data_IF_467044294907
#
_entry.id   IF_467044294907
#
_cell.length_a   1.000
_cell.length_b   1.000
_cell.length_c   1.000
_cell.angle_alpha   90.00
_cell.angle_beta   90.00
_cell.angle_gamma   90.00
#
_symmetry.space_group_name_H-M   'P 1'
#
loop_
_entity.id
_entity.type
_entity.pdbx_description
1 polymer ?
#
# COMPACT_ATOMS: atom_id res chain seq x y z
N UNK A 1 27.02 58.44 11.30
CA UNK A 1 25.62 58.27 10.84
C UNK A 1 25.69 56.72 9.88
N UNK A 2 26.23 55.79 10.62
CA UNK A 2 26.31 54.38 10.22
C UNK A 2 26.17 52.96 11.44
N UNK A 3 25.02 53.05 11.96
CA UNK A 3 25.48 52.02 13.10
C UNK A 3 23.52 51.49 12.82
N UNK A 4 23.17 52.38 12.61
CA UNK A 4 21.08 51.53 12.35
C UNK A 4 20.85 50.82 11.31
N UNK A 5 22.06 50.35 10.32
CA UNK A 5 21.61 49.35 9.35
C UNK A 5 21.88 47.50 9.45
N UNK A 6 22.72 48.12 10.60
CA UNK A 6 22.71 46.25 10.88
C UNK A 6 21.66 45.65 11.58
N UNK A 7 20.71 46.25 12.56
CA UNK A 7 20.01 46.04 12.97
C UNK A 7 18.30 44.88 12.38
N UNK A 8 18.46 45.50 11.22
CA UNK A 8 17.33 45.08 10.15
C UNK A 8 17.61 44.09 9.17
N UNK A 9 19.12 43.71 8.96
CA UNK A 9 19.68 42.29 8.57
C UNK A 9 19.58 41.56 9.32
N UNK A 10 19.96 41.33 10.80
CA UNK A 10 19.72 40.20 11.53
C UNK A 10 18.53 40.33 11.88
N UNK A 11 17.65 40.88 12.12
CA UNK A 11 16.11 40.74 12.34
C UNK A 11 15.46 40.19 11.11
N UNK A 12 15.40 40.56 10.22
CA UNK A 12 15.28 40.07 8.35
C UNK A 12 15.88 38.06 8.75
N UNK A 13 17.15 37.67 8.59
CA UNK A 13 17.46 36.99 9.09
C UNK A 13 16.90 36.13 9.80
N UNK A 14 16.67 36.21 11.33
CA UNK A 14 15.99 35.77 11.68
C UNK A 14 14.55 35.06 11.74
N UNK A 15 13.42 36.25 10.90
CA UNK A 15 12.50 36.06 10.16
C UNK A 15 12.18 34.94 9.51
N UNK A 16 13.36 34.94 8.50
CA UNK A 16 13.22 34.20 7.47
C UNK A 16 13.53 32.54 7.98
N UNK A 17 14.22 32.61 8.82
CA UNK A 17 14.70 31.38 9.46
C UNK A 17 13.38 30.86 10.87
N UNK A 18 12.53 31.72 11.34
CA UNK A 18 11.23 31.20 11.76
C UNK A 18 10.44 30.64 10.74
N UNK A 19 10.28 31.39 9.61
CA UNK A 19 9.54 30.77 8.74
C UNK A 19 9.51 29.78 8.02
N UNK A 20 10.81 29.60 7.96
CA UNK A 20 11.58 28.42 7.74
C UNK A 20 11.25 27.34 8.05
N UNK A 21 11.47 26.95 9.34
CA UNK A 21 11.35 26.33 10.74
C UNK A 21 9.63 25.98 10.79
N UNK A 22 8.79 26.59 10.69
CA UNK A 22 7.23 26.38 11.01
C UNK A 22 6.94 25.58 9.22
N UNK A 23 7.42 25.90 8.54
CA UNK A 23 6.92 24.95 7.29
C UNK A 23 7.23 23.49 7.59
N UNK A 24 8.57 23.33 8.22
CA UNK A 24 9.23 21.91 8.14
C UNK A 24 8.39 21.22 9.49
N UNK A 25 7.47 21.38 9.87
CA UNK A 25 6.04 20.83 10.84
C UNK A 25 4.83 20.81 10.51
N UNK A 26 4.52 20.56 9.01
CA UNK A 26 3.21 20.32 8.67
C UNK A 26 2.69 18.87 8.96
N UNK A 27 1.78 18.92 9.97
CA UNK A 27 1.24 17.64 10.21
C UNK A 27 0.91 16.96 9.28
N UNK A 28 1.29 15.41 8.73
CA UNK A 28 0.78 15.04 7.78
C UNK A 28 -0.57 14.86 8.03
N UNK A 29 -1.24 14.72 6.76
CA UNK A 29 -2.08 15.42 6.62
C UNK A 29 -3.27 13.97 6.84
N UNK A 30 -3.42 13.87 8.08
CA UNK A 30 -4.50 12.59 8.57
C UNK A 30 -5.92 12.68 7.50
N UNK A 31 -5.72 11.28 6.93
CA UNK A 31 -6.96 11.19 5.65
C UNK A 31 -8.15 10.82 6.94
N UNK A 32 -9.35 11.39 6.45
CA UNK A 32 -10.88 11.04 6.45
C UNK A 32 -11.29 9.33 6.74
N UNK A 33 -11.88 9.44 8.27
CA UNK A 33 -11.99 7.69 8.12
C UNK A 33 -12.69 7.48 7.38
N UNK A 34 -13.41 6.55 6.60
CA UNK A 34 -14.51 5.68 6.39
C UNK A 34 -15.24 5.35 7.04
N UNK A 35 -16.47 5.57 6.41
CA UNK A 35 -17.68 5.12 7.40
C UNK A 35 -17.92 3.59 6.94
N UNK A 36 -18.91 3.05 8.11
CA UNK A 36 -19.13 1.75 7.57
C UNK A 36 -19.80 1.59 6.53
N UNK A 37 -19.69 0.59 5.42
CA UNK A 37 -20.04 0.15 4.41
C UNK A 37 -19.64 0.88 3.35
N UNK A 38 -18.40 1.18 3.63
CA UNK A 38 -17.76 2.05 2.22
C UNK A 38 -17.16 1.09 1.78
N UNK A 39 -16.96 0.89 0.41
CA UNK A 39 -17.11 -0.12 -0.93
C UNK A 39 -15.40 0.44 -0.70
N UNK A 40 -14.37 -1.07 -0.64
CA UNK A 40 -13.06 -0.87 -1.25
C UNK A 40 -13.01 -2.51 -1.64
N UNK A 41 -11.83 -1.97 -2.59
CA UNK A 41 -11.29 -2.94 -3.53
C UNK A 41 -10.09 -3.34 -3.38
N UNK A 42 -9.96 -4.43 -2.66
CA UNK A 42 -8.50 -5.02 -3.08
C UNK A 42 -8.08 -5.87 -4.16
N UNK A 43 -7.48 -5.15 -4.46
CA UNK A 43 -7.01 -4.98 -6.50
C UNK A 43 -5.42 -6.28 -5.69
N UNK A 44 -5.55 -7.73 -6.52
CA UNK A 44 -4.12 -8.01 -6.76
C UNK A 44 -4.03 -9.79 -7.25
N UNK A 45 -3.36 -10.34 -6.63
CA UNK A 45 -2.97 -11.98 -6.70
C UNK A 45 -3.44 -13.10 -6.05
N UNK A 46 -2.47 -13.84 -5.94
CA UNK A 46 -2.85 -15.14 -4.90
C UNK A 46 -2.84 -14.46 -3.73
N UNK A 47 -2.00 -13.40 -3.63
CA UNK A 47 -2.00 -13.04 -2.07
C UNK A 47 -3.28 -12.55 -1.38
N UNK A 48 -4.00 -11.80 -2.23
CA UNK A 48 -4.96 -11.24 -2.03
C UNK A 48 -6.29 -12.17 -2.40
N UNK A 49 -6.18 -13.09 -3.02
CA UNK A 49 -7.58 -13.88 -3.63
C UNK A 49 -7.79 -15.01 -2.37
N UNK A 50 -6.22 -15.12 -1.76
CA UNK A 50 -6.54 -16.03 -0.63
C UNK A 50 -5.72 -17.17 -1.09
N UNK A 51 -4.94 -17.74 -1.99
CA UNK A 51 -4.91 -19.04 -2.34
C UNK A 51 -4.19 -19.92 -1.17
N UNK A 52 -4.54 -21.16 -0.55
CA UNK A 52 -4.52 -22.11 0.43
C UNK A 52 -5.34 -22.28 1.28
N UNK A 53 -6.34 -20.89 1.44
CA UNK A 53 -7.39 -20.91 2.43
C UNK A 53 -8.33 -20.27 2.12
N UNK A 54 -9.51 -20.67 2.42
CA UNK A 54 -11.45 -20.27 1.71
C UNK A 54 -11.12 -18.81 2.32
N UNK A 55 -12.45 -18.38 1.40
CA UNK A 55 -12.71 -17.23 0.79
C UNK A 55 -13.01 -16.07 2.47
N UNK A 56 -13.63 -16.85 2.99
CA UNK A 56 -13.88 -16.32 4.51
C UNK A 56 -12.79 -15.72 5.27
N UNK A 57 -11.40 -16.64 4.82
CA UNK A 57 -10.16 -16.93 5.72
C UNK A 57 -9.44 -15.82 5.22
N UNK A 58 -9.49 -15.27 3.86
CA UNK A 58 -9.17 -14.66 2.99
C UNK A 58 -9.00 -13.13 3.77
N UNK A 59 -7.41 -12.11 3.67
CA UNK A 59 -7.47 -11.21 4.42
C UNK A 59 -8.46 -10.04 3.82
N UNK A 60 -8.96 -10.17 2.99
CA UNK A 60 -9.34 -8.88 2.53
C UNK A 60 -11.31 -9.36 3.17
N UNK A 61 -11.82 -10.75 3.18
CA UNK A 61 -12.63 -11.16 3.89
C UNK A 61 -13.09 -10.15 5.69
N UNK A 62 -11.89 -10.83 5.86
CA UNK A 62 -11.53 -10.45 7.06
C UNK A 62 -11.18 -8.99 7.83
N UNK A 63 -10.33 -7.91 6.84
CA UNK A 63 -10.49 -6.61 6.47
C UNK A 63 -11.96 -6.29 6.62
N UNK A 64 -13.05 -6.52 5.92
CA UNK A 64 -14.10 -5.77 5.71
C UNK A 64 -15.15 -6.31 7.38
N UNK A 65 -14.81 -7.51 8.12
CA UNK A 65 -15.25 -7.89 8.96
C UNK A 65 -14.75 -6.65 10.31
N UNK A 66 -13.19 -6.53 10.10
CA UNK A 66 -12.63 -5.47 11.10
C UNK A 66 -13.40 -4.03 10.93
N UNK A 67 -13.49 -4.00 9.44
CA UNK A 67 -13.36 -2.27 9.35
C UNK A 67 -14.54 -1.88 8.92
N UNK A 68 -15.79 -2.86 8.47
CA UNK A 68 -17.39 -2.91 8.92
C UNK A 68 -17.37 -2.13 7.76
N UNK A 69 -16.39 -2.71 6.26
CA UNK A 69 -16.48 -2.05 5.08
C UNK A 69 -17.27 -3.60 3.77
N UNK A 70 -17.57 -3.12 3.16
CA UNK A 70 -17.99 -4.02 1.87
C UNK A 70 -16.15 -3.99 1.40
N UNK A 71 -15.69 -5.07 1.64
CA UNK A 71 -14.28 -5.30 0.56
C UNK A 71 -14.99 -6.13 -0.55
N UNK A 72 -14.18 -5.80 -1.76
CA UNK A 72 -14.72 -6.70 -3.10
C UNK A 72 -13.05 -7.75 -3.30
N UNK A 73 -12.83 -8.64 -2.76
CA UNK A 73 -11.53 -9.40 -3.28
C UNK A 73 -11.40 -9.29 -4.45
N UNK A 74 -10.78 -8.82 -5.45
CA UNK A 74 -10.51 -8.43 -6.76
C UNK A 74 -8.87 -9.34 -6.63
N UNK A 75 -8.64 -10.12 -5.59
CA UNK A 75 -7.23 -11.29 -6.45
C UNK A 75 -7.79 -12.38 -7.72
N UNK A 76 -6.56 -12.43 -7.99
CA UNK A 76 -6.24 -13.58 -9.08
C UNK A 76 -5.39 -14.22 -9.08
N UNK A 77 -5.11 -15.53 -9.25
CA UNK A 77 -4.02 -16.23 -8.58
C UNK A 77 -3.26 -15.92 -9.80
N UNK A 78 -1.68 -15.97 -9.81
CA UNK A 78 -0.41 -15.42 -11.29
C UNK A 78 -0.72 -14.30 -11.55
N UNK A 79 -1.84 -13.27 -11.07
CA UNK A 79 -1.67 -11.86 -11.59
C UNK A 79 -0.63 -11.25 -11.92
N UNK A 80 0.12 -10.82 -12.73
CA UNK A 80 1.02 -9.60 -12.95
C UNK A 80 0.82 -8.48 -13.17
N UNK A 81 1.60 -7.33 -12.84
CA UNK A 81 1.23 -5.60 -12.63
C UNK A 81 -0.13 -5.92 -13.80
N UNK A 82 0.49 -5.91 -15.20
CA UNK A 82 -0.07 -5.70 -16.31
C UNK A 82 -1.47 -6.61 -16.48
N UNK A 83 -1.49 -7.97 -15.82
CA UNK A 83 -2.96 -8.65 -16.09
C UNK A 83 -3.70 -7.88 -15.19
N UNK A 84 -3.90 -7.11 -13.92
CA UNK A 84 -4.32 -7.01 -13.33
C UNK A 84 -4.60 -5.03 -13.88
N UNK A 85 -3.90 -4.38 -14.24
CA UNK A 85 -4.08 -3.39 -14.77
C UNK A 85 -5.00 -3.39 -15.80
N UNK A 86 -5.03 -4.39 -16.84
CA UNK A 86 -6.13 -5.10 -17.84
C UNK A 86 -7.58 -5.01 -17.34
N UNK A 87 -7.38 -5.40 -16.06
CA UNK A 87 -9.12 -6.04 -16.06
C UNK A 87 -9.48 -4.66 -14.60
N UNK A 88 -8.26 -3.78 -14.15
CA UNK A 88 -9.23 -2.35 -13.10
C UNK A 88 -9.91 -1.57 -13.86
N UNK A 89 -10.21 -0.87 -14.90
CA UNK A 89 -11.43 -0.31 -15.76
C UNK A 89 -12.67 -1.18 -15.12
N UNK A 90 -12.91 -2.18 -15.69
CA UNK A 90 -14.36 -3.24 -15.39
C UNK A 90 -14.40 -3.10 -13.53
N UNK A 91 -13.42 -3.12 -12.84
CA UNK A 91 -13.59 -3.57 -11.33
C UNK A 91 -13.95 -1.84 -11.12
N UNK A 92 -13.54 -0.77 -11.42
CA UNK A 92 -13.46 -0.17 -10.96
C UNK A 92 -15.53 0.80 -11.20
N UNK A 93 -15.36 0.50 -12.57
CA UNK A 93 -16.69 1.24 -12.93
C UNK A 93 -17.90 0.26 -12.31
N UNK A 94 -17.69 -1.06 -12.17
CA UNK A 94 -18.49 -2.59 -11.61
C UNK A 94 -18.77 -2.16 -9.75
N UNK A 95 -18.03 -1.69 -9.48
CA UNK A 95 -17.96 -1.56 -7.55
C UNK A 95 -17.90 -0.35 -7.18
N UNK A 96 -17.36 0.54 -7.97
CA UNK A 96 -17.20 1.96 -7.73
C UNK A 96 -16.81 2.11 -6.19
N UNK A 97 -15.35 1.60 -6.12
CA UNK A 97 -14.97 1.90 -4.66
C UNK A 97 -14.48 3.13 -4.22
N UNK A 98 -14.41 3.38 -2.66
CA UNK A 98 -13.67 4.79 -2.59
C UNK A 98 -12.25 4.40 -2.20
N UNK A 99 -11.77 3.36 -2.33
CA UNK A 99 -10.46 2.95 -1.63
C UNK A 99 -10.24 1.84 -2.80
N UNK A 100 -8.59 2.02 -3.02
CA UNK A 100 -7.99 0.31 -3.58
C UNK A 100 -6.48 0.26 -2.54
N UNK A 101 -6.72 -0.97 -2.23
CA UNK A 101 -5.76 -1.58 -1.97
C UNK A 101 -5.04 -2.29 -2.96
N UNK A 102 -3.84 -2.11 -3.78
CA UNK A 102 -3.21 -3.06 -4.71
C UNK A 102 -2.01 -3.38 -4.36
N UNK A 103 -2.06 -4.46 -4.31
CA UNK A 103 -1.26 -5.78 -3.81
C UNK A 103 -0.58 -6.37 -4.97
N UNK A 104 0.36 -6.04 -5.75
CA UNK A 104 1.12 -6.81 -6.74
C UNK A 104 2.26 -6.60 -7.06
N UNK A 105 2.69 -7.29 -8.05
CA UNK A 105 5.08 -7.01 -8.56
C UNK A 105 5.01 -8.14 -7.92
N UNK A 106 4.36 -9.07 -7.08
CA UNK A 106 5.41 -10.57 -6.73
C UNK A 106 5.54 -11.76 -7.62
N UNK A 107 4.16 -11.54 -9.17
CA UNK A 107 4.44 -12.60 -9.67
C UNK A 107 5.16 -11.76 -11.03
N UNK A 108 5.24 -10.55 -11.02
CA UNK A 108 6.51 -9.60 -11.99
C UNK A 108 7.94 -10.36 -11.87
N UNK A 109 8.17 -10.48 -10.26
CA UNK A 109 9.55 -10.58 -9.60
C UNK A 109 9.58 -12.10 -9.81
N UNK A 110 8.70 -13.19 -9.59
CA UNK A 110 9.26 -14.39 -10.15
C UNK A 110 8.80 -14.71 -11.32
N UNK A 111 8.68 -14.51 -12.82
CA UNK A 111 8.13 -14.36 -14.10
C UNK A 111 9.80 -13.36 -14.52
N UNK A 112 10.63 -12.36 -13.77
CA UNK A 112 11.61 -12.03 -13.98
C UNK A 112 11.31 -10.77 -14.72
N UNK A 113 9.97 -10.10 -14.94
CA UNK A 113 9.43 -9.09 -15.58
C UNK A 113 10.32 -7.76 -15.52
N UNK A 114 10.82 -7.65 -16.78
CA UNK A 114 11.23 -5.87 -16.05
C UNK A 114 10.76 -5.05 -14.74
N UNK A 115 11.65 -4.82 -13.67
CA UNK A 115 10.89 -3.87 -12.74
C UNK A 115 10.66 -2.64 -13.22
N UNK A 116 10.73 -1.65 -14.52
CA UNK A 116 10.29 -0.54 -15.14
C UNK A 116 9.24 -1.08 -15.27
N UNK A 117 8.58 -2.35 -16.22
CA UNK A 117 7.49 -2.47 -16.49
C UNK A 117 6.61 -2.78 -15.30
N UNK A 118 6.27 -3.17 -14.26
CA UNK A 118 5.87 -3.05 -12.86
C UNK A 118 5.46 -1.58 -12.62
N UNK A 119 6.72 -0.53 -12.27
CA UNK A 119 6.42 0.13 -11.97
C UNK A 119 5.73 0.84 -12.75
N UNK A 120 6.20 1.37 -14.17
CA UNK A 120 5.23 2.27 -14.93
C UNK A 120 3.77 1.40 -15.38
N UNK A 121 3.39 -0.22 -14.71
CA UNK A 121 1.96 -0.19 -14.60
C UNK A 121 1.22 -0.11 -13.15
N UNK A 122 1.83 -0.17 -12.23
CA UNK A 122 1.73 0.26 -10.61
C UNK A 122 1.46 2.17 -11.07
N UNK A 123 1.95 2.59 -11.59
CA UNK A 123 1.74 3.85 -11.83
C UNK A 123 0.66 4.31 -12.73
N UNK A 124 0.77 3.66 -13.72
CA UNK A 124 -0.81 3.60 -14.53
C UNK A 124 -2.11 3.38 -13.76
N UNK A 125 -2.33 2.01 -12.85
CA UNK A 125 -2.82 1.78 -12.05
C UNK A 125 -3.81 2.88 -11.22
N UNK A 126 -2.76 3.54 -10.17
CA UNK A 126 -2.54 4.44 -9.68
C UNK A 126 -3.18 5.88 -9.98
N UNK A 127 -3.15 5.93 -11.18
CA UNK A 127 -3.41 7.19 -12.32
C UNK A 127 -4.68 7.00 -12.46
N UNK A 128 -5.37 5.74 -13.02
CA UNK A 128 -6.41 5.47 -13.58
C UNK A 128 -7.50 5.31 -12.16
N UNK A 129 -7.30 4.71 -10.87
CA UNK A 129 -8.16 4.82 -9.35
C UNK A 129 -8.22 6.37 -9.44
N UNK A 130 -7.61 6.86 -9.39
CA UNK A 130 -7.80 8.40 -8.80
C UNK A 130 -8.24 9.34 -10.04
N UNK A 131 -8.62 8.84 -11.28
CA UNK A 131 -9.11 9.38 -12.16
C UNK A 131 -10.84 9.25 -12.09
N UNK A 132 -10.86 7.65 -11.47
CA UNK A 132 -12.02 7.74 -10.90
C UNK A 132 -12.64 7.87 -9.66
N UNK A 133 -11.87 8.61 -8.69
CA UNK A 133 -12.21 9.43 -7.90
C UNK A 133 -11.77 8.37 -6.53
N UNK A 134 -11.62 7.37 -7.07
CA UNK A 134 -10.89 6.65 -5.82
C UNK A 134 -9.51 6.71 -4.85
N UNK A 135 -9.21 6.26 -3.79
CA UNK A 135 -8.23 6.61 -2.94
C UNK A 135 -7.31 4.95 -3.40
N UNK A 136 -6.04 5.44 -3.81
CA UNK A 136 -5.08 4.12 -3.95
C UNK A 136 -4.40 4.15 -2.90
N UNK A 137 -4.34 3.04 -2.21
CA UNK A 137 -3.22 2.79 -1.49
C UNK A 137 -2.50 1.36 -2.00
N UNK A 138 -1.34 1.31 -1.83
CA UNK A 138 -0.17 0.29 -2.44
C UNK A 138 -0.11 -0.90 -1.25
N UNK A 139 0.13 -1.86 -1.31
CA UNK A 139 0.56 -3.03 -0.29
C UNK A 139 2.03 -3.46 -1.11
N UNK A 140 3.03 -3.56 -0.49
CA UNK A 140 4.00 -3.85 -1.06
C UNK A 140 4.23 -5.75 -1.11
N UNK A 141 4.92 -5.94 -1.87
CA UNK A 141 4.73 -7.42 -1.91
C UNK A 141 6.67 -8.10 -1.83
N UNK A 142 6.42 -8.70 -0.80
CA UNK A 142 8.40 -8.98 -0.70
C UNK A 142 8.91 -9.59 -1.90
N UNK A 143 10.15 -9.31 -1.96
CA UNK A 143 11.06 -10.44 -2.99
C UNK A 143 11.33 -11.79 -2.80
N UNK A 144 10.45 -12.38 -3.65
CA UNK A 144 10.70 -14.25 -3.96
C UNK A 144 11.76 -14.61 -3.68
N UNK A 145 12.45 -14.31 -2.84
CA UNK A 145 13.82 -14.64 -2.59
C UNK A 145 13.88 -16.05 -1.97
N UNK A 146 14.49 -17.47 -2.50
CA UNK A 146 14.55 -18.88 -1.88
C UNK A 146 15.40 -18.55 -0.61
N UNK A 147 16.28 -17.85 -1.06
CA UNK A 147 17.73 -17.63 0.30
C UNK A 147 17.36 -16.76 1.27
N UNK A 148 16.86 -15.68 1.32
CA UNK A 148 16.05 -14.45 1.82
C UNK A 148 15.20 -15.37 3.25
N UNK A 149 14.17 -15.89 2.09
CA UNK A 149 13.05 -16.66 3.05
C UNK A 149 14.23 -18.24 4.06
N UNK A 150 14.71 -18.71 3.57
CA UNK A 150 16.01 -19.44 4.76
C UNK A 150 16.50 -18.56 6.24
N UNK A 151 16.52 -17.31 5.24
CA UNK A 151 16.96 -16.70 6.92
C UNK A 151 15.65 -15.78 7.50
N UNK A 152 14.42 -15.92 7.16
CA UNK A 152 13.50 -15.49 7.74
C UNK A 152 13.42 -13.83 7.70
N UNK A 153 13.65 -13.19 6.46
CA UNK A 153 13.68 -11.79 6.25
C UNK A 153 13.20 -11.94 4.66
N UNK A 154 12.33 -11.03 4.67
CA UNK A 154 11.28 -10.92 3.23
C UNK A 154 11.38 -9.43 3.61
N UNK A 155 11.86 -8.27 2.69
CA UNK A 155 11.60 -7.48 2.95
C UNK A 155 10.83 -6.80 1.36
N UNK A 156 10.29 -5.89 0.91
CA UNK A 156 9.95 -5.36 -0.12
C UNK A 156 10.89 -4.78 -1.25
N UNK A 157 11.11 -4.63 -2.01
CA UNK A 157 11.86 -3.51 -3.04
C UNK A 157 11.66 -2.24 -3.04
N UNK A 158 12.71 -1.76 -2.99
CA UNK A 158 12.71 0.15 -3.03
C UNK A 158 11.56 0.43 -3.90
N UNK A 159 11.03 -0.38 -5.35
CA UNK A 159 10.38 0.97 -5.58
C UNK A 159 9.39 0.58 -5.72
N UNK A 160 8.75 -0.12 -4.28
CA UNK A 160 7.10 0.30 -3.89
C UNK A 160 7.41 1.71 -3.42
N UNK A 161 8.53 2.08 -2.84
CA UNK A 161 8.47 3.48 -1.81
C UNK A 161 8.63 4.69 -2.78
N UNK A 162 9.60 4.13 -3.94
CA UNK A 162 9.77 4.92 -4.77
C UNK A 162 8.65 5.26 -5.81
N UNK A 163 7.82 4.38 -5.94
CA UNK A 163 5.97 4.70 -6.83
C UNK A 163 5.04 5.36 -5.24
N UNK A 164 5.69 4.91 -4.77
CA UNK A 164 4.39 5.57 -3.57
C UNK A 164 4.64 6.97 -3.52
N UNK A 165 6.02 7.16 -3.22
CA UNK A 165 6.44 8.78 -2.71
C UNK A 165 6.51 9.51 -4.30
N UNK A 166 7.04 9.09 -5.58
CA UNK A 166 5.96 9.52 -7.17
C UNK A 166 5.05 10.27 -7.11
N UNK A 167 4.26 9.22 -6.73
CA UNK A 167 2.17 9.20 -6.76
C UNK A 167 1.76 9.81 -5.74
N UNK A 168 2.40 10.14 -4.63
CA UNK A 168 2.02 10.68 -3.72
C UNK A 168 0.83 10.12 -3.13
N UNK A 169 1.05 9.08 -2.35
CA UNK A 169 0.00 7.63 -2.42
C UNK A 169 0.78 6.82 -1.05
N UNK A 170 0.04 7.04 -0.18
CA UNK A 170 0.51 5.60 1.06
C UNK A 170 0.79 4.55 0.74
N UNK A 171 1.67 3.82 1.21
CA UNK A 171 2.78 2.23 1.43
C UNK A 171 2.27 2.05 2.65
N UNK A 172 1.17 0.82 2.62
CA UNK A 172 1.97 -0.39 3.65
C UNK A 172 3.17 -1.17 3.02
N UNK A 173 4.17 -1.04 3.88
CA UNK A 173 5.83 -1.84 3.24
C UNK A 173 5.77 -3.41 4.19
N UNK A 174 5.41 -3.15 4.94
CA UNK A 174 5.94 -4.53 5.76
C UNK A 174 5.23 -5.93 5.61
N UNK A 175 3.60 -5.16 5.74
CA UNK A 175 3.38 -6.09 6.43
C UNK A 175 2.84 -7.78 5.99
N UNK A 176 3.09 -7.88 4.28
CA UNK A 176 3.57 -8.86 4.01
C UNK A 176 4.29 -9.54 3.89
N UNK A 177 5.62 -8.84 3.99
CA UNK A 177 7.17 -8.87 4.37
C UNK A 177 6.82 -9.92 5.51
N UNK A 178 6.39 -9.33 6.66
CA UNK A 178 6.82 -9.68 8.33
C UNK A 178 5.87 -10.98 8.24
N UNK A 179 4.55 -11.01 7.48
CA UNK A 179 3.52 -12.45 7.73
C UNK A 179 4.56 -13.57 6.93
N UNK A 180 5.22 -13.94 5.84
CA UNK A 180 5.66 -14.17 5.12
C UNK A 180 7.14 -14.66 5.57
N UNK A 181 7.94 -13.95 6.64
CA UNK A 181 8.96 -14.10 7.00
C UNK A 181 8.68 -15.27 8.12
N UNK A 182 7.45 -15.37 8.69
CA UNK A 182 7.63 -16.65 9.71
C UNK A 182 6.99 -18.03 8.87
N UNK A 183 7.70 -18.92 9.41
CA UNK A 183 7.13 -20.35 8.94
C UNK A 183 5.73 -20.73 9.25
N UNK A 184 5.87 -19.97 10.57
CA UNK A 184 4.19 -21.07 10.94
C UNK A 184 2.97 -20.41 10.48
N UNK A 185 3.44 -19.11 9.78
CA UNK A 185 2.33 -18.25 9.46
C UNK A 185 2.00 -18.21 7.64
N UNK A 186 2.93 -19.71 7.28
CA UNK A 186 3.03 -19.79 5.55
C UNK A 186 2.03 -20.93 5.57
N UNK A 187 1.36 -21.28 4.53
CA UNK A 187 0.71 -22.69 4.01
C UNK A 187 1.51 -23.28 3.10
N UNK A 188 2.36 -22.58 2.29
CA UNK A 188 3.59 -22.69 1.47
C UNK A 188 4.64 -21.60 1.21
N UNK A 189 5.63 -21.70 0.47
CA UNK A 189 6.62 -21.14 0.09
C UNK A 189 6.55 -19.48 -0.25
N UNK A 190 5.41 -19.26 -0.36
CA UNK A 190 4.69 -17.54 -1.04
C UNK A 190 3.48 -17.56 -0.43
N UNK A 191 2.67 -18.23 0.14
CA UNK A 191 1.36 -18.12 0.81
C UNK A 191 1.34 -17.99 1.76
N UNK A 192 0.50 -16.90 3.00
CA UNK A 192 -0.08 -17.19 4.33
C UNK A 192 -0.82 -18.25 4.03
N UNK A 193 -1.07 -19.05 5.42
CA UNK A 193 -1.97 -20.01 6.22
C UNK A 193 -3.36 -19.20 6.41
N UNK A 194 -4.19 -19.72 7.04
CA UNK A 194 -5.04 -19.13 7.60
C UNK A 194 -4.57 -18.53 9.18
N UNK A 195 -4.37 -18.61 9.84
CA UNK A 195 -3.01 -17.81 10.90
C UNK A 195 -2.71 -16.64 10.32
N UNK A 196 -2.04 -16.53 9.38
CA UNK A 196 -1.28 -15.96 8.19
C UNK A 196 -1.80 -14.38 8.16
N UNK A 197 -3.33 -15.34 7.18
CA UNK A 197 -4.20 -14.24 6.56
C UNK A 197 -5.02 -13.55 8.11
N UNK A 198 -5.32 -13.74 8.96
CA UNK A 198 -5.77 -12.99 10.18
C UNK A 198 -4.80 -12.20 10.26
N UNK A 199 -3.44 -11.98 11.09
CA UNK A 199 -2.74 -11.28 11.40
C UNK A 199 -2.53 -10.76 10.22
N UNK A 200 -2.31 -10.88 8.50
CA UNK A 200 -2.08 -9.58 7.49
C UNK A 200 -3.20 -8.86 7.52
N UNK A 201 -4.56 -9.44 7.58
CA UNK A 201 -5.73 -8.45 8.01
C UNK A 201 -5.51 -6.95 8.95
N UNK A 202 -5.07 -8.10 10.24
CA UNK A 202 -4.59 -7.22 11.48
C UNK A 202 -3.50 -5.73 11.34
N UNK A 203 -2.55 -6.43 10.34
CA UNK A 203 -1.57 -5.63 10.30
C UNK A 203 -1.88 -4.36 8.73
N UNK A 204 -2.35 -4.90 8.39
CA UNK A 204 -3.33 -3.63 6.93
C UNK A 204 -4.60 -3.11 7.65
N UNK A 205 -5.12 -3.44 8.88
CA UNK A 205 -6.00 -2.28 9.03
C UNK A 205 -5.28 -1.37 10.59
N UNK A 206 -4.77 -1.77 11.00
CA UNK A 206 -3.55 -0.56 11.57
C UNK A 206 -2.80 0.46 11.03
N UNK A 207 -2.22 -0.16 10.03
CA UNK A 207 -1.76 0.64 8.83
C UNK A 207 -2.69 1.97 8.35
N UNK A 208 -4.23 1.56 7.85
CA UNK A 208 -4.74 2.30 7.39
C UNK A 208 -5.43 3.06 8.33
N UNK A 209 -5.43 2.68 9.82
CA UNK A 209 -5.86 3.35 10.75
C UNK A 209 -4.80 4.56 10.70
N UNK A 210 -3.44 4.19 11.14
CA UNK A 210 -2.18 5.32 10.75
C UNK A 210 -2.05 6.68 9.95
N UNK A 211 -2.82 6.21 8.62
CA UNK A 211 -3.29 6.68 7.41
C UNK A 211 -4.30 7.49 7.74
N UNK A 212 -5.38 7.56 8.53
CA UNK A 212 -6.60 8.17 9.30
C UNK A 212 -8.20 6.94 8.31
N UNK A 213 -7.68 6.26 7.50
CA UNK A 213 -9.10 5.99 6.43
C UNK A 213 -9.38 4.87 7.16
N UNK A 214 -9.25 4.17 8.65
CA UNK A 214 -9.95 3.24 9.30
C UNK A 214 -10.02 3.57 10.59
N UNK A 215 -10.95 3.89 11.28
CA UNK A 215 -11.62 4.11 12.87
C UNK A 215 -11.31 2.84 13.57
#
# INVERSE_FOLDING_TARGET
MTIQRIGSLRQLVLLIAAIVLVAACSPKHKEAALPAGSRVLALGDSLTQGAGVTPEEAWPNLLAIKAGWVVVNGGVNGDTSEAALRRLPGLLEQHKPVLVLVTLGGNDMLRHIPQQQTIADLEKMIALIKTYGAKPVLLATPNPSPMRAVFQILTAPDFYRNVAEAQQVPLIEDAIGDVLSDPKLKGDTLHPNAVGHVLLSEKIFRELQSIGYAG
#
